data_IF_635861746599
#
_entry.id   IF_635861746599
#
_cell.length_a   1.000
_cell.length_b   1.000
_cell.length_c   1.000
_cell.angle_alpha   90.00
_cell.angle_beta   90.00
_cell.angle_gamma   90.00
#
_symmetry.space_group_name_H-M   'P 1'
#
loop_
_entity.id
_entity.type
_entity.pdbx_description
1 polymer ?
#
# COMPACT_ATOMS: atom_id res chain seq x y z
N UNK A 1 -32.38 -3.33 -41.19
CA UNK A 1 -30.89 -4.02 -40.87
C UNK A 1 -29.69 -2.78 -40.72
N UNK A 2 -29.24 -2.74 -39.70
CA UNK A 2 -27.98 -1.81 -39.59
C UNK A 2 -27.13 -2.42 -38.53
N UNK A 3 -26.12 -2.45 -39.14
CA UNK A 3 -24.64 -3.07 -38.47
C UNK A 3 -24.14 -2.52 -37.44
N UNK A 4 -23.87 -3.10 -36.33
CA UNK A 4 -23.11 -2.63 -35.01
C UNK A 4 -21.88 -2.02 -35.30
N UNK A 5 -21.58 -0.73 -34.58
CA UNK A 5 -20.17 -0.42 -34.79
C UNK A 5 -19.04 -1.27 -33.85
N UNK A 6 -18.21 -1.15 -34.86
CA UNK A 6 -16.89 -1.93 -33.68
C UNK A 6 -16.80 -1.62 -32.63
N UNK A 7 -16.78 -2.36 -31.62
CA UNK A 7 -15.73 -1.47 -30.68
C UNK A 7 -14.04 -2.11 -30.55
N UNK A 8 -13.56 -0.96 -30.97
CA UNK A 8 -11.95 -0.48 -30.64
C UNK A 8 -11.50 -1.35 -29.74
N UNK A 9 -10.87 -2.61 -30.13
CA UNK A 9 -9.83 -3.49 -29.18
C UNK A 9 -9.16 -2.42 -28.77
N UNK A 10 -8.58 -1.59 -27.48
CA UNK A 10 -7.61 -1.47 -27.30
C UNK A 10 -6.67 -2.54 -26.97
N UNK A 11 -5.34 -2.79 -28.01
CA UNK A 11 -4.46 -3.48 -27.73
C UNK A 11 -3.58 -3.61 -26.25
N UNK A 12 -3.71 -4.10 -26.01
CA UNK A 12 -3.13 -4.35 -24.88
C UNK A 12 -1.52 -4.54 -25.18
N UNK A 13 -0.49 -3.50 -25.20
CA UNK A 13 0.71 -2.81 -24.97
C UNK A 13 1.41 -3.08 -24.15
N UNK A 14 1.86 -4.40 -23.76
CA UNK A 14 3.13 -4.48 -22.33
C UNK A 14 3.82 -3.53 -22.63
N UNK A 15 3.73 -2.67 -22.00
CA UNK A 15 4.85 -2.09 -21.47
C UNK A 15 5.46 -2.36 -20.14
N UNK A 16 5.24 -3.60 -19.71
CA UNK A 16 6.51 -4.13 -18.72
C UNK A 16 7.58 -3.82 -18.08
N UNK A 17 8.54 -2.93 -19.04
CA UNK A 17 9.71 -2.45 -18.88
C UNK A 17 10.65 -1.43 -19.64
N UNK A 18 9.44 -0.03 -19.45
CA UNK A 18 9.51 1.42 -19.04
C UNK A 18 9.81 2.39 -17.79
N UNK A 19 9.84 1.37 -16.98
CA UNK A 19 9.82 1.73 -15.32
C UNK A 19 10.64 1.28 -14.88
N UNK A 20 11.85 0.42 -15.29
CA UNK A 20 12.78 0.60 -14.75
C UNK A 20 13.96 2.23 -14.44
N UNK A 21 13.51 2.58 -13.42
CA UNK A 21 14.09 2.48 -11.80
C UNK A 21 13.22 2.90 -10.58
N UNK A 22 12.73 2.24 -10.51
CA UNK A 22 11.89 1.66 -8.83
C UNK A 22 12.22 0.58 -8.10
N UNK A 23 12.77 -0.46 -8.81
CA UNK A 23 13.33 -1.45 -8.31
C UNK A 23 15.24 -1.73 -7.75
N UNK A 24 15.46 -0.59 -7.70
CA UNK A 24 17.32 -0.53 -7.30
C UNK A 24 17.02 -0.26 -5.83
N UNK A 25 15.99 0.19 -5.64
CA UNK A 25 16.33 0.96 -4.16
C UNK A 25 15.23 0.06 -2.93
N UNK A 26 14.80 -1.61 -3.11
CA UNK A 26 14.63 -2.32 -2.30
C UNK A 26 16.12 -3.25 -1.84
N UNK A 27 16.68 -3.57 -2.73
CA UNK A 27 17.89 -3.85 -2.20
C UNK A 27 19.51 -3.93 -2.98
N UNK A 28 19.94 -2.86 -2.18
CA UNK A 28 21.32 -3.16 -1.43
C UNK A 28 21.72 -3.11 -0.15
N UNK A 29 21.04 -3.31 0.99
CA UNK A 29 20.84 -3.30 2.16
C UNK A 29 20.77 -5.11 2.92
N UNK A 30 20.23 -5.64 2.44
CA UNK A 30 20.17 -7.07 2.99
C UNK A 30 21.38 -7.82 2.94
N UNK A 31 22.09 -7.46 3.86
CA UNK A 31 22.75 -8.43 4.57
C UNK A 31 22.53 -8.23 6.24
N UNK A 32 22.20 -8.44 6.53
CA UNK A 32 21.95 -9.10 8.55
C UNK A 32 20.73 -8.36 8.81
N UNK A 33 19.51 -8.89 9.06
CA UNK A 33 18.66 -7.92 9.38
C UNK A 33 19.21 -7.52 10.73
N UNK A 34 19.60 -6.02 11.01
CA UNK A 34 19.81 -5.60 12.66
C UNK A 34 18.61 -4.50 12.69
N UNK A 35 17.99 -4.58 14.37
CA UNK A 35 17.60 -4.03 14.75
C UNK A 35 17.97 -2.31 14.23
N UNK A 36 17.18 -1.41 13.61
CA UNK A 36 16.95 -0.15 13.28
C UNK A 36 18.08 0.68 15.38
N UNK A 37 19.00 0.96 15.11
CA UNK A 37 19.13 1.83 15.94
C UNK A 37 18.47 3.20 16.19
N UNK A 38 18.48 4.13 17.53
CA UNK A 38 18.10 5.16 17.75
C UNK A 38 19.01 6.33 17.04
N UNK A 39 18.32 7.39 16.62
CA UNK A 39 19.37 8.79 15.53
C UNK A 39 18.66 9.35 16.08
N UNK A 40 18.98 10.33 16.88
CA UNK A 40 18.98 11.63 17.16
C UNK A 40 18.10 12.88 16.27
N UNK A 41 19.60 12.79 15.36
CA UNK A 41 18.91 13.49 14.05
C UNK A 41 17.68 13.63 13.11
N UNK A 42 17.10 11.98 13.03
CA UNK A 42 16.01 11.64 12.58
C UNK A 42 14.89 12.32 13.40
N UNK A 43 15.06 12.07 14.53
CA UNK A 43 13.52 12.41 15.42
C UNK A 43 13.51 14.41 15.63
N UNK A 44 15.15 15.07 15.39
CA UNK A 44 15.02 16.68 15.24
C UNK A 44 14.42 16.94 13.93
N UNK A 45 14.29 16.17 12.65
CA UNK A 45 14.15 15.87 11.84
C UNK A 45 12.55 16.03 11.64
N UNK A 46 12.04 14.94 12.08
CA UNK A 46 10.27 14.54 12.55
C UNK A 46 9.83 15.43 13.02
N UNK A 47 10.56 16.40 14.26
CA UNK A 47 10.07 17.56 14.66
C UNK A 47 9.95 18.72 13.87
N UNK A 48 10.60 19.27 13.23
CA UNK A 48 10.92 19.95 12.10
C UNK A 48 9.90 19.90 11.20
N UNK A 49 9.47 18.64 10.67
CA UNK A 49 8.51 18.62 9.61
C UNK A 49 7.15 18.84 10.26
N UNK A 50 6.59 17.99 12.15
CA UNK A 50 5.58 18.45 12.11
C UNK A 50 5.45 20.11 12.74
N UNK A 51 6.21 20.84 13.11
CA UNK A 51 6.17 22.23 13.29
C UNK A 51 5.77 22.55 12.10
N UNK A 52 5.82 22.32 10.89
CA UNK A 52 5.81 22.97 9.40
C UNK A 52 6.47 23.94 9.30
N UNK A 53 7.71 24.09 9.16
CA UNK A 53 8.92 24.94 9.38
C UNK A 53 9.69 24.64 8.29
N UNK A 54 9.82 25.14 6.99
CA UNK A 54 10.32 24.77 6.37
C UNK A 54 12.05 25.14 6.24
N UNK A 55 12.57 26.20 7.01
CA UNK A 55 13.51 26.67 7.47
C UNK A 55 14.43 25.63 8.35
N UNK A 56 13.50 25.37 9.33
CA UNK A 56 14.02 24.35 9.67
C UNK A 56 14.56 22.74 9.31
N UNK A 57 13.49 22.35 8.26
CA UNK A 57 13.74 21.53 7.85
C UNK A 57 15.21 21.34 6.73
N UNK A 58 14.95 22.80 5.94
CA UNK A 58 16.49 22.75 5.13
C UNK A 58 17.03 23.01 5.77
N UNK A 59 17.31 23.77 7.74
CA UNK A 59 18.38 23.21 8.12
C UNK A 59 19.58 22.06 8.53
N UNK A 60 18.17 20.93 8.05
CA UNK A 60 18.69 19.65 8.30
C UNK A 60 19.51 19.00 7.39
N UNK A 61 19.49 19.90 5.80
CA UNK A 61 20.37 19.25 4.47
C UNK A 61 21.59 20.14 4.76
N UNK A 62 23.04 19.52 4.13
CA UNK A 62 24.12 19.60 3.66
C UNK A 62 23.93 20.85 2.62
N UNK A 63 24.69 22.21 3.69
CA UNK A 63 25.21 23.07 2.66
C UNK A 63 26.37 23.38 1.67
N UNK A 64 27.36 22.26 1.64
CA UNK A 64 28.27 22.06 0.92
C UNK A 64 28.79 20.18 1.39
N UNK A 65 28.88 19.56 0.09
CA UNK A 65 28.36 19.43 -0.61
C UNK A 65 26.68 19.62 -0.52
N UNK A 66 26.13 20.03 -1.93
CA UNK A 66 24.41 20.34 -2.21
C UNK A 66 24.02 18.54 -2.43
N UNK A 67 23.19 18.50 -1.46
CA UNK A 67 22.50 16.75 -1.14
C UNK A 67 21.61 16.56 -3.22
N UNK A 68 21.88 15.19 -3.63
CA UNK A 68 21.25 15.00 -4.62
C UNK A 68 20.11 14.23 -4.19
N UNK A 69 18.80 14.17 -4.53
CA UNK A 69 17.44 13.59 -3.50
C UNK A 69 16.67 13.19 -4.64
N UNK A 70 16.57 11.58 -4.58
CA UNK A 70 15.69 10.74 -6.02
C UNK A 70 14.19 11.31 -4.91
N UNK A 71 13.39 11.83 -6.38
CA UNK A 71 11.85 11.60 -6.63
C UNK A 71 11.59 11.16 -7.24
N UNK A 72 9.92 10.61 -7.68
CA UNK A 72 9.46 10.35 -8.49
C UNK A 72 9.86 10.95 -10.47
N UNK A 73 9.81 12.33 -9.78
CA UNK A 73 9.86 13.14 -11.21
C UNK A 73 11.42 13.18 -11.54
N UNK A 74 12.17 12.22 -10.92
CA UNK A 74 13.61 12.45 -11.02
C UNK A 74 14.59 13.13 -10.24
N UNK A 75 16.08 13.54 -10.28
CA UNK A 75 16.82 13.92 -9.38
C UNK A 75 16.55 14.86 -9.05
N UNK A 76 16.55 15.83 -7.87
CA UNK A 76 16.77 17.12 -7.16
C UNK A 76 17.60 17.48 -6.93
N UNK A 77 18.75 18.90 -6.58
CA UNK A 77 19.28 19.41 -5.55
C UNK A 77 18.51 20.59 -5.06
N UNK A 78 17.29 20.85 -5.59
CA UNK A 78 16.67 21.79 -4.91
C UNK A 78 15.99 21.74 -3.24
N UNK A 79 16.70 21.85 -1.88
CA UNK A 79 16.50 21.51 -0.54
C UNK A 79 15.22 22.14 -0.25
N UNK A 80 14.73 23.98 -0.63
CA UNK A 80 14.12 24.49 -0.52
C UNK A 80 12.48 23.54 -0.95
N UNK A 81 12.52 23.19 -1.80
CA UNK A 81 11.44 22.28 -2.59
C UNK A 81 11.39 21.50 -1.70
N UNK A 82 11.76 20.53 -1.32
CA UNK A 82 11.61 19.30 -0.38
C UNK A 82 11.17 19.68 0.78
N UNK A 83 12.25 20.66 1.41
CA UNK A 83 11.64 20.60 2.85
C UNK A 83 10.31 21.94 2.67
N UNK A 84 10.00 22.00 1.55
CA UNK A 84 8.68 23.06 1.60
C UNK A 84 7.91 21.94 1.10
N UNK A 85 8.27 20.92 0.37
CA UNK A 85 6.71 19.09 0.53
C UNK A 85 6.98 18.62 1.89
N UNK A 86 7.38 18.92 2.48
CA UNK A 86 7.52 18.24 3.88
C UNK A 86 6.56 19.01 4.90
N UNK A 87 7.18 20.44 5.08
CA UNK A 87 6.44 21.73 5.65
C UNK A 87 4.80 21.87 5.59
N UNK A 88 4.71 21.35 4.47
CA UNK A 88 3.33 21.86 4.06
C UNK A 88 2.31 21.13 4.58
N UNK A 89 2.24 19.75 5.30
CA UNK A 89 1.43 19.22 5.52
C UNK A 89 0.76 19.91 7.29
N UNK A 90 1.53 20.05 7.92
CA UNK A 90 1.21 20.97 9.07
C UNK A 90 -0.15 22.14 8.65
N UNK A 91 0.27 22.62 7.40
CA UNK A 91 -0.96 23.81 7.18
C UNK A 91 -1.91 22.94 6.49
N UNK A 92 -1.84 21.51 5.98
CA UNK A 92 -3.31 20.66 5.56
C UNK A 92 -3.66 20.02 6.47
N UNK A 93 -3.19 20.06 8.04
CA UNK A 93 -3.94 19.83 9.29
C UNK A 93 -3.68 18.42 9.70
N UNK A 94 -2.29 18.18 9.67
CA UNK A 94 -1.80 17.19 9.59
C UNK A 94 -2.04 17.05 11.50
N UNK A 95 -2.71 15.79 11.17
CA UNK A 95 -2.87 14.99 13.17
C UNK A 95 -1.48 14.28 13.66
N UNK A 96 -1.06 13.67 12.62
CA UNK A 96 0.11 12.97 13.01
C UNK A 96 0.96 12.08 11.82
N UNK A 97 2.37 12.53 11.78
CA UNK A 97 3.43 11.82 11.00
C UNK A 97 3.69 10.48 12.06
N UNK A 98 3.79 9.04 11.25
CA UNK A 98 4.70 8.23 12.05
C UNK A 98 5.50 7.99 11.22
N UNK A 99 6.64 7.68 11.42
CA UNK A 99 7.76 7.20 11.19
C UNK A 99 8.28 5.82 11.65
N UNK A 100 8.14 4.79 10.32
CA UNK A 100 8.22 3.51 11.04
C UNK A 100 9.69 2.95 10.52
N UNK A 101 10.97 2.82 11.17
CA UNK A 101 12.66 2.04 10.85
C UNK A 101 12.21 1.05 10.25
N UNK A 102 12.67 0.99 9.44
CA UNK A 102 12.83 0.22 8.23
C UNK A 102 14.64 -0.78 8.02
N UNK A 103 15.39 0.65 8.00
CA UNK A 103 16.78 0.56 8.20
C UNK A 103 17.42 1.80 9.20
N UNK A 104 18.15 1.76 10.34
CA UNK A 104 18.94 2.98 11.24
C UNK A 104 20.57 2.35 10.97
N UNK A 105 21.04 2.42 10.30
CA UNK A 105 22.74 1.78 11.01
C UNK A 105 23.89 2.85 10.51
N UNK A 106 24.99 3.21 11.65
CA UNK A 106 26.25 3.58 10.96
C UNK A 106 26.67 3.00 9.94
N UNK A 107 27.21 3.84 9.15
CA UNK A 107 28.28 3.38 7.98
C UNK A 107 29.70 3.80 8.14
N UNK A 108 29.85 4.29 9.63
CA UNK A 108 31.39 5.08 9.70
C UNK A 108 30.92 6.41 10.97
N UNK A 109 31.90 6.41 11.59
CA UNK A 109 31.94 7.60 12.84
C UNK A 109 31.09 8.36 12.47
N UNK A 110 31.21 9.01 10.95
CA UNK A 110 30.41 10.45 10.81
C UNK A 110 29.49 10.30 9.73
N UNK A 111 29.14 8.89 9.35
CA UNK A 111 28.07 8.46 8.37
C UNK A 111 27.16 7.94 9.12
N UNK A 112 25.86 8.00 8.73
CA UNK A 112 24.76 6.95 9.26
C UNK A 112 23.35 7.46 7.68
N UNK A 113 23.12 5.60 7.85
CA UNK A 113 21.75 5.42 6.83
C UNK A 113 21.08 5.25 7.06
N UNK A 114 19.53 6.20 7.29
CA UNK A 114 18.89 5.37 7.22
C UNK A 114 17.52 5.38 6.59
N UNK A 115 16.60 4.29 6.17
CA UNK A 115 15.22 3.86 5.54
C UNK A 115 13.89 4.09 6.31
N UNK A 116 13.06 4.28 5.93
CA UNK A 116 11.86 4.17 6.68
C UNK A 116 10.21 4.65 5.47
N UNK A 117 9.49 3.50 5.93
CA UNK A 117 7.90 4.29 6.06
C UNK A 117 7.75 5.90 6.81
N UNK A 118 7.02 6.42 6.24
CA UNK A 118 6.42 7.47 6.37
C UNK A 118 5.09 7.45 6.51
N UNK A 119 4.19 7.51 7.56
CA UNK A 119 2.95 7.41 7.45
C UNK A 119 2.02 8.95 8.02
N UNK A 120 1.43 9.49 6.62
CA UNK A 120 1.16 11.24 7.14
C UNK A 120 -0.58 11.22 6.91
N UNK A 121 -1.10 11.51 8.47
CA UNK A 121 -2.64 11.44 8.35
C UNK A 121 -2.63 12.83 9.15
N UNK A 122 -3.86 13.25 8.39
CA UNK A 122 -4.42 14.58 8.71
C UNK A 122 -5.65 14.53 8.70
N UNK A 123 -6.35 15.77 8.91
CA UNK A 123 -7.96 16.09 8.66
C UNK A 123 -8.43 17.33 7.75
N UNK A 124 -8.97 16.95 6.77
CA UNK A 124 -9.52 17.65 5.68
C UNK A 124 -10.95 18.19 6.23
N UNK A 125 -11.72 19.02 4.96
CA UNK A 125 -12.96 19.05 5.32
C UNK A 125 -14.37 17.85 5.39
N UNK A 126 -13.45 17.14 4.48
CA UNK A 126 -14.03 15.95 3.85
C UNK A 126 -13.44 14.50 5.12
N UNK A 127 -13.31 14.78 5.82
CA UNK A 127 -13.03 14.04 6.93
C UNK A 127 -11.38 13.71 7.17
N UNK A 128 -11.28 12.53 7.81
CA UNK A 128 -9.68 11.82 7.99
C UNK A 128 -9.05 10.97 6.84
N UNK A 129 -8.02 11.48 6.35
CA UNK A 129 -6.95 11.14 5.33
C UNK A 129 -6.06 10.32 5.69
N UNK A 130 -5.15 9.63 5.16
CA UNK A 130 -3.96 9.18 5.55
C UNK A 130 -2.64 9.01 3.71
N UNK A 131 -1.75 9.43 3.63
CA UNK A 131 -0.85 8.92 2.94
C UNK A 131 0.17 8.41 3.22
N UNK A 132 1.27 7.62 2.32
CA UNK A 132 2.23 6.67 3.03
C UNK A 132 3.11 7.36 1.73
N UNK A 133 4.50 6.62 2.22
CA UNK A 133 5.78 7.04 1.32
C UNK A 133 6.96 6.14 2.11
N UNK A 134 7.72 5.77 1.44
CA UNK A 134 8.96 5.43 1.69
C UNK A 134 10.05 6.71 1.05
N UNK A 135 10.71 6.91 2.20
CA UNK A 135 11.87 7.60 2.80
C UNK A 135 13.18 7.22 3.00
N UNK A 136 14.28 7.03 2.16
CA UNK A 136 15.74 7.00 2.51
C UNK A 136 16.63 8.34 2.56
N UNK A 137 17.65 8.56 3.59
CA UNK A 137 18.29 9.35 3.79
C UNK A 137 19.39 8.63 4.37
N UNK A 138 20.94 9.88 3.98
CA UNK A 138 22.08 9.58 4.10
C UNK A 138 22.92 10.98 4.84
N UNK A 139 22.91 10.62 6.22
CA UNK A 139 23.55 11.56 6.95
C UNK A 139 25.18 11.27 7.18
N UNK A 140 25.38 12.75 7.42
CA UNK A 140 27.04 12.57 7.46
C UNK A 140 27.18 13.72 8.58
N UNK A 141 28.02 13.81 9.36
CA UNK A 141 28.10 14.65 10.64
C UNK A 141 29.10 15.50 9.77
N UNK A 142 28.82 17.09 10.44
CA UNK A 142 29.48 17.86 10.03
C UNK A 142 29.99 19.28 11.03
N UNK A 143 30.47 19.76 10.85
CA UNK A 143 30.87 20.96 12.07
C UNK A 143 29.91 21.64 12.23
N UNK A 144 28.85 21.66 11.77
CA UNK A 144 27.35 22.26 12.73
C UNK A 144 26.54 21.17 12.80
N UNK A 145 26.41 20.05 13.00
CA UNK A 145 25.98 18.82 13.38
C UNK A 145 25.61 18.17 12.11
N UNK A 146 25.15 16.79 12.46
CA UNK A 146 24.32 16.23 11.47
C UNK A 146 23.78 16.90 10.06
N UNK A 147 23.90 16.62 8.71
CA UNK A 147 23.49 17.11 7.94
C UNK A 147 23.27 16.04 6.86
N UNK A 148 21.63 15.96 5.80
CA UNK A 148 21.64 14.96 5.04
C UNK A 148 22.08 15.38 3.79
N UNK A 149 22.94 14.56 3.01
CA UNK A 149 23.98 14.46 1.97
C UNK A 149 23.59 13.82 0.56
N UNK A 150 22.15 13.20 1.11
CA UNK A 150 21.79 12.95 -0.34
C UNK A 150 20.42 11.76 0.56
N UNK A 151 19.55 11.67 -0.29
CA UNK A 151 18.14 10.90 0.02
C UNK A 151 17.22 10.70 -1.55
N UNK A 152 15.93 10.40 -0.72
CA UNK A 152 14.61 10.21 -1.56
C UNK A 152 13.60 9.80 -0.70
N UNK A 153 12.41 9.53 -1.75
CA UNK A 153 11.06 9.17 -1.60
C UNK A 153 10.45 8.88 -2.41
N UNK A 154 9.49 7.86 -2.37
CA UNK A 154 8.08 7.64 -2.82
C UNK A 154 7.26 8.83 -3.01
N UNK A 155 6.61 8.72 -4.15
CA UNK A 155 5.17 9.11 -4.57
C UNK A 155 4.55 8.93 -3.51
N UNK A 156 3.87 9.68 -3.04
CA UNK A 156 2.15 9.31 -2.39
C UNK A 156 1.25 8.45 -2.71
N UNK A 157 1.43 7.29 -1.87
CA UNK A 157 0.75 5.58 -2.02
C UNK A 157 -0.76 6.15 -1.18
N UNK A 158 -1.98 6.09 -1.23
CA UNK A 158 -3.33 5.97 -0.35
C UNK A 158 -3.02 4.70 0.62
N UNK A 159 -2.58 3.97 0.50
CA UNK A 159 -2.92 2.27 1.19
C UNK A 159 -1.50 2.56 1.80
N UNK A 160 -1.35 2.05 3.02
CA UNK A 160 0.09 1.55 3.45
C UNK A 160 0.85 0.52 2.44
N UNK A 161 1.70 0.45 2.30
CA UNK A 161 2.75 -0.05 1.60
C UNK A 161 3.46 -1.48 2.20
N UNK A 162 4.05 -2.44 1.93
CA UNK A 162 4.43 -4.01 2.64
C UNK A 162 6.04 -3.37 2.02
N UNK A 163 6.37 -3.26 3.57
CA UNK A 163 8.09 -3.23 3.61
C UNK A 163 8.87 -4.63 3.66
N UNK A 164 8.37 -5.73 3.23
CA UNK A 164 8.40 -7.20 2.79
C UNK A 164 7.23 -7.91 2.61
N UNK A 165 7.50 -9.12 1.66
CA UNK A 165 6.56 -9.55 1.23
C UNK A 165 6.89 -10.95 1.73
N UNK A 166 7.73 -11.06 3.04
CA UNK A 166 7.91 -12.57 3.53
C UNK A 166 6.41 -13.32 4.42
N UNK A 167 5.60 -12.07 5.14
CA UNK A 167 4.85 -12.61 5.72
C UNK A 167 3.40 -13.27 4.78
N UNK A 168 3.63 -14.25 4.97
CA UNK A 168 2.60 -15.20 4.14
C UNK A 168 0.78 -15.09 4.17
N UNK A 169 0.45 -14.69 3.22
CA UNK A 169 -1.18 -14.06 3.41
C UNK A 169 -1.89 -15.18 2.78
N UNK A 170 -1.60 -15.79 1.92
CA UNK A 170 -2.31 -17.39 1.06
C UNK A 170 -1.30 -18.31 1.70
N UNK A 171 -1.97 -19.46 2.28
CA UNK A 171 -1.60 -20.82 2.46
C UNK A 171 -1.16 -21.61 1.06
N UNK A 172 -0.21 -22.19 1.35
CA UNK A 172 -0.08 -23.41 0.05
C UNK A 172 -0.88 -24.71 0.54
N UNK A 173 -0.86 -25.05 1.53
CA UNK A 173 -1.75 -26.57 2.04
C UNK A 173 -2.87 -26.33 2.33
N UNK A 174 -4.06 -25.05 2.19
CA UNK A 174 -5.34 -25.01 1.78
C UNK A 174 -5.63 -25.62 1.06
N UNK A 175 -7.03 -26.19 1.79
CA UNK A 175 -7.73 -26.68 0.70
C UNK A 175 -9.04 -25.26 0.20
N UNK A 176 -8.73 -24.59 -0.90
CA UNK A 176 -9.71 -23.52 -1.09
C UNK A 176 -11.30 -24.03 -0.82
N UNK A 177 -11.72 -25.10 -1.55
CA UNK A 177 -12.20 -25.25 -1.85
C UNK A 177 -13.40 -25.55 -0.18
N UNK A 178 -12.81 -26.49 0.60
CA UNK A 178 -12.93 -26.99 1.80
C UNK A 178 -13.37 -25.90 2.57
N UNK A 179 -12.39 -24.88 2.55
CA UNK A 179 -12.60 -23.31 3.05
C UNK A 179 -13.75 -22.51 2.80
N UNK A 180 -14.17 -22.69 1.53
CA UNK A 180 -15.19 -21.52 1.04
C UNK A 180 -16.34 -22.31 1.30
N UNK A 181 -17.16 -23.90 1.25
CA UNK A 181 -17.68 -24.72 2.01
C UNK A 181 -17.99 -23.77 3.20
N UNK A 182 -17.14 -24.12 4.10
CA UNK A 182 -16.70 -23.68 5.35
C UNK A 182 -17.83 -22.17 5.80
N UNK A 183 -17.15 -21.54 4.99
CA UNK A 183 -17.34 -20.21 4.75
C UNK A 183 -19.11 -19.87 4.39
N UNK A 184 -19.55 -20.79 3.67
CA UNK A 184 -20.50 -20.42 2.88
C UNK A 184 -21.51 -21.05 4.27
N UNK A 185 -21.37 -22.44 4.79
CA UNK A 185 -22.20 -22.51 6.25
C UNK A 185 -21.81 -21.60 7.33
N UNK A 186 -20.72 -20.81 7.40
CA UNK A 186 -20.96 -19.62 8.41
C UNK A 186 -21.21 -18.41 8.27
N UNK A 187 -21.37 -18.30 6.68
CA UNK A 187 -22.34 -17.13 6.85
C UNK A 187 -23.57 -17.03 6.62
N UNK A 188 -24.62 -18.22 6.68
CA UNK A 188 -25.73 -19.03 6.78
C UNK A 188 -26.36 -18.44 8.00
N UNK A 189 -25.24 -19.20 8.91
CA UNK A 189 -25.59 -18.78 10.27
C UNK A 189 -25.48 -17.52 11.12
N UNK A 190 -24.32 -16.92 10.72
CA UNK A 190 -24.27 -15.79 10.70
C UNK A 190 -24.64 -14.36 10.24
N UNK A 191 -25.72 -14.65 9.20
CA UNK A 191 -25.75 -13.96 8.36
C UNK A 191 -24.91 -12.65 7.67
N UNK A 192 -23.82 -13.61 7.15
CA UNK A 192 -22.99 -12.90 6.26
C UNK A 192 -22.83 -13.27 4.95
N UNK A 193 -22.32 -12.18 4.16
CA UNK A 193 -21.89 -12.13 3.17
C UNK A 193 -20.13 -13.15 3.16
N UNK A 194 -19.95 -13.88 1.64
CA UNK A 194 -18.32 -14.61 2.02
C UNK A 194 -17.85 -13.42 0.89
N UNK A 195 -16.72 -13.03 1.00
CA UNK A 195 -15.59 -12.16 0.62
C UNK A 195 -14.80 -13.39 0.29
N UNK A 196 -14.10 -13.50 -0.94
CA UNK A 196 -13.35 -14.49 -1.56
C UNK A 196 -12.09 -13.33 -2.29
N UNK A 197 -10.91 -13.55 -1.39
CA UNK A 197 -9.87 -12.27 -1.90
C UNK A 197 -8.67 -13.91 -2.57
N UNK A 198 -8.47 -13.73 -3.97
CA UNK A 198 -7.84 -14.34 -4.69
C UNK A 198 -6.54 -13.68 -4.97
N UNK A 199 -5.52 -14.24 -4.71
CA UNK A 199 -4.35 -14.03 -5.00
C UNK A 199 -2.87 -14.91 -4.68
N UNK A 200 -2.02 -14.03 -4.71
CA UNK A 200 -0.44 -15.08 -3.85
C UNK A 200 0.44 -14.47 -3.29
N UNK A 201 1.12 -14.85 -2.75
CA UNK A 201 2.38 -14.49 -1.82
C UNK A 201 3.47 -13.80 -2.60
N UNK A 202 3.33 -13.47 -3.97
CA UNK A 202 4.21 -13.39 -4.73
C UNK A 202 3.89 -12.19 -5.77
N UNK A 203 2.28 -11.20 -4.73
CA UNK A 203 1.63 -10.12 -5.48
C UNK A 203 1.80 -9.39 -4.65
N UNK A 204 3.08 -8.10 -4.98
CA UNK A 204 3.04 -6.92 -3.97
C UNK A 204 1.90 -6.42 -4.23
N UNK A 205 1.21 -6.12 -4.65
CA UNK A 205 -0.63 -5.52 -4.50
C UNK A 205 -1.52 -6.29 -3.84
N UNK A 206 -1.37 -7.73 -3.85
CA UNK A 206 -2.07 -8.64 -2.80
C UNK A 206 -1.55 -7.85 -0.93
N UNK A 207 -0.14 -7.85 -0.93
CA UNK A 207 0.02 -7.48 0.06
C UNK A 207 -0.24 -6.14 0.64
N UNK A 208 -0.58 -4.89 -0.20
CA UNK A 208 -1.08 -3.73 -0.14
C UNK A 208 -2.80 -3.74 0.45
N UNK A 209 -3.56 -5.23 -0.16
CA UNK A 209 -4.93 -5.04 0.22
C UNK A 209 -4.93 -5.55 1.27
N UNK A 210 -4.07 -6.79 2.25
CA UNK A 210 -4.35 -7.64 3.30
C UNK A 210 -3.60 -6.06 4.50
N UNK A 211 -2.89 -5.25 3.94
CA UNK A 211 -2.62 -4.46 5.09
C UNK A 211 -3.52 -3.44 4.85
N UNK A 212 -4.45 -3.08 3.78
CA UNK A 212 -5.69 -2.26 4.33
C UNK A 212 -6.59 -3.06 4.72
N UNK A 213 -7.21 -4.14 4.64
CA UNK A 213 -7.74 -5.03 5.46
C UNK A 213 -7.88 -4.91 6.86
N UNK A 214 -6.47 -4.60 7.27
CA UNK A 214 -5.99 -4.58 8.96
C UNK A 214 -6.46 -3.12 9.41
N UNK A 215 -6.71 -2.08 8.06
CA UNK A 215 -6.73 -0.62 8.68
C UNK A 215 -8.02 -0.45 10.22
N UNK A 216 -8.16 0.68 10.94
CA UNK A 216 -9.21 0.52 12.02
C UNK A 216 -10.68 0.78 11.28
N UNK A 217 -10.30 1.51 10.32
CA UNK A 217 -11.84 1.95 9.43
C UNK A 217 -12.63 0.91 8.89
N UNK A 218 -11.75 0.03 8.22
CA UNK A 218 -12.31 -1.37 7.38
C UNK A 218 -12.14 -2.70 8.05
N UNK A 219 -11.58 -2.58 9.04
CA UNK A 219 -11.20 -3.80 9.60
C UNK A 219 -13.05 -4.33 10.33
N UNK A 220 -13.07 -3.29 10.89
CA UNK A 220 -14.74 -3.85 11.26
C UNK A 220 -15.97 -3.79 10.24
N UNK A 221 -16.09 -2.60 9.44
CA UNK A 221 -16.49 -3.54 7.84
C UNK A 221 -16.28 -4.91 8.00
N UNK A 222 -15.36 -5.71 7.40
CA UNK A 222 -15.16 -6.67 7.03
C UNK A 222 -15.54 -7.93 8.39
N UNK A 223 -15.14 -7.51 9.59
CA UNK A 223 -15.50 -8.37 10.48
C UNK A 223 -17.04 -8.39 10.93
N UNK A 224 -17.72 -7.31 10.64
CA UNK A 224 -19.04 -7.58 10.82
C UNK A 224 -19.73 -8.13 9.91
N UNK A 225 -19.58 -7.54 8.35
CA UNK A 225 -20.31 -8.52 7.14
C UNK A 225 -19.84 -9.64 6.35
N UNK A 226 -18.77 -10.02 6.44
CA UNK A 226 -18.07 -10.87 5.75
C UNK A 226 -17.17 -11.68 6.55
N UNK A 227 -17.21 -13.15 6.00
CA UNK A 227 -16.37 -14.10 6.21
C UNK A 227 -15.06 -13.99 4.48
N UNK A 228 -14.05 -13.90 5.72
CA UNK A 228 -13.27 -13.32 4.32
C UNK A 228 -12.42 -15.15 4.27
N UNK A 229 -12.18 -15.22 2.85
CA UNK A 229 -11.70 -16.61 2.08
C UNK A 229 -10.72 -16.08 0.89
N UNK A 230 -9.08 -16.28 1.55
CA UNK A 230 -7.94 -16.15 1.10
C UNK A 230 -7.97 -17.41 0.00
N UNK A 231 -7.86 -17.48 -0.90
CA UNK A 231 -7.85 -18.23 -2.68
C UNK A 231 -6.23 -18.02 -3.04
N UNK A 232 -5.44 -18.86 -2.37
CA UNK A 232 -4.20 -18.74 -3.42
C UNK A 232 -4.68 -19.26 -4.77
N UNK A 233 -3.41 -18.60 -5.67
CA UNK A 233 -3.08 -18.77 -7.19
C UNK A 233 -2.39 -18.91 -7.59
N UNK A 234 -1.52 -18.76 -6.71
CA UNK A 234 0.23 -18.92 -7.13
C UNK A 234 0.53 -18.04 -8.15
N UNK A 235 1.36 -18.26 -8.99
CA UNK A 235 1.40 -17.86 -10.55
C UNK A 235 0.39 -17.75 -11.26
N UNK A 236 -0.80 -17.61 -11.31
CA UNK A 236 -1.78 -17.78 -11.90
C UNK A 236 -1.82 -19.32 -12.43
N UNK A 237 -1.47 -20.54 -11.82
CA UNK A 237 -1.56 -21.72 -11.86
C UNK A 237 -2.07 -22.81 -10.80
N UNK A 238 -2.49 -22.13 -9.98
CA UNK A 238 -3.34 -22.67 -8.78
C UNK A 238 -4.87 -22.49 -8.45
N UNK A 239 -5.78 -23.43 -8.22
CA UNK A 239 -7.61 -22.95 -7.77
C UNK A 239 -8.13 -22.24 -8.90
N UNK A 240 -7.70 -22.24 -10.19
CA UNK A 240 -8.31 -21.93 -11.30
C UNK A 240 -9.47 -22.34 -11.34
N UNK A 241 -9.60 -23.50 -11.15
CA UNK A 241 -11.15 -23.66 -11.36
C UNK A 241 -12.35 -23.23 -10.46
N UNK A 242 -12.00 -22.77 -9.30
CA UNK A 242 -12.39 -21.89 -8.51
C UNK A 242 -13.46 -20.51 -9.06
N UNK A 243 -11.79 -19.97 -9.78
CA UNK A 243 -12.66 -18.49 -10.60
C UNK A 243 -13.55 -19.04 -11.47
N UNK A 244 -13.18 -20.15 -12.31
CA UNK A 244 -14.17 -20.75 -13.08
C UNK A 244 -15.22 -21.01 -12.79
N UNK A 245 -15.68 -21.59 -11.66
CA UNK A 245 -16.82 -22.08 -11.00
C UNK A 245 -17.82 -20.78 -10.58
N UNK A 246 -17.27 -19.65 -10.05
CA UNK A 246 -17.97 -18.61 -9.95
C UNK A 246 -17.95 -17.65 -11.46
N UNK A 247 -17.77 -18.15 -12.52
CA UNK A 247 -17.85 -17.13 -13.65
C UNK A 247 -16.80 -15.98 -13.76
N UNK A 248 -15.59 -16.07 -12.84
CA UNK A 248 -14.74 -15.06 -12.70
C UNK A 248 -13.86 -15.06 -14.05
N UNK A 249 -13.12 -14.17 -14.11
CA UNK A 249 -11.77 -13.57 -15.27
C UNK A 249 -10.64 -13.03 -13.99
N UNK A 250 -9.81 -13.97 -13.98
CA UNK A 250 -8.16 -13.32 -13.38
C UNK A 250 -7.56 -12.79 -14.44
N UNK A 251 -8.30 -12.75 -15.54
CA UNK A 251 -7.12 -12.27 -16.52
C UNK A 251 -6.91 -10.61 -16.49
N UNK A 252 -7.47 -9.63 -15.26
CA UNK A 252 -7.35 -8.80 -15.04
C UNK A 252 -5.68 -8.48 -13.72
N UNK A 253 -5.74 -9.82 -13.25
CA UNK A 253 -4.32 -9.77 -12.59
C UNK A 253 -5.28 -9.92 -10.97
N UNK A 254 -4.13 -10.01 -9.77
CA UNK A 254 -4.42 -9.92 -8.56
C UNK A 254 -4.23 -8.92 -8.20
N UNK A 255 -4.69 -8.38 -6.60
CA UNK A 255 -5.50 -9.32 -5.96
C UNK A 255 -6.73 -8.72 -6.49
N UNK A 256 -7.44 -10.17 -6.78
CA UNK A 256 -8.61 -10.20 -7.37
C UNK A 256 -10.10 -10.28 -6.31
N UNK A 257 -11.24 -9.66 -6.21
CA UNK A 257 -11.74 -9.48 -5.16
C UNK A 257 -13.61 -10.63 -5.49
N UNK A 258 -14.28 -11.09 -4.80
CA UNK A 258 -15.38 -11.57 -5.12
C UNK A 258 -16.29 -11.71 -4.16
N UNK A 259 -17.94 -11.18 -3.95
CA UNK A 259 -18.39 -11.24 -2.94
C UNK A 259 -19.47 -12.42 -3.47
N UNK A 260 -19.92 -13.07 -2.11
CA UNK A 260 -21.21 -14.12 -2.67
C UNK A 260 -21.82 -13.95 -1.25
N UNK A 261 -23.25 -14.30 -2.06
CA UNK A 261 -23.76 -14.55 -0.84
C UNK A 261 -23.94 -15.72 0.24
N UNK A 262 -24.41 -15.82 0.92
CA UNK A 262 -24.63 -17.24 1.91
C UNK A 262 -24.85 -18.21 1.17
N UNK A 263 -25.50 -18.20 0.04
CA UNK A 263 -25.86 -19.34 -0.85
C UNK A 263 -25.01 -19.47 -1.81
N UNK A 264 -24.00 -18.88 -2.10
CA UNK A 264 -22.48 -19.02 -3.11
C UNK A 264 -23.30 -18.16 -3.82
N UNK A 265 -23.75 -17.38 -3.91
CA UNK A 265 -24.43 -16.61 -5.90
C UNK A 265 -23.40 -15.53 -5.66
N UNK A 266 -22.92 -15.38 -6.56
CA UNK A 266 -21.93 -13.95 -6.80
C UNK A 266 -22.55 -12.91 -7.21
N UNK A 267 -22.20 -11.71 -5.94
CA UNK A 267 -22.91 -10.49 -6.24
C UNK A 267 -22.21 -9.17 -6.94
N UNK A 268 -20.86 -9.46 -6.25
CA UNK A 268 -20.36 -8.17 -7.10
C UNK A 268 -18.55 -9.29 -7.33
N UNK A 269 -17.90 -8.76 -8.23
CA UNK A 269 -16.48 -8.86 -8.28
C UNK A 269 -15.76 -7.66 -8.95
N UNK A 270 -14.31 -7.67 -8.64
CA UNK A 270 -13.19 -6.73 -9.34
C UNK A 270 -13.34 -7.20 -10.97
N UNK A 271 -13.20 -8.36 -11.36
CA UNK A 271 -13.02 -8.81 -12.33
C UNK A 271 -13.90 -8.26 -13.60
N UNK A 272 -15.32 -8.48 -13.26
CA UNK A 272 -16.34 -7.82 -13.65
C UNK A 272 -16.95 -5.99 -13.72
N UNK A 273 -15.75 -5.59 -14.13
CA UNK A 273 -15.75 -4.04 -13.48
C UNK A 273 -16.03 -3.18 -12.56
N UNK A 274 -16.57 -4.27 -11.57
CA UNK A 274 -17.48 -2.96 -10.19
C UNK A 274 -16.43 -2.79 -9.20
N UNK A 275 -15.01 -2.97 -9.72
CA UNK A 275 -14.01 -2.16 -8.98
C UNK A 275 -13.15 -2.17 -10.08
N UNK A 276 -12.79 -0.82 -10.57
CA UNK A 276 -11.49 -0.51 -11.34
C UNK A 276 -10.15 -1.31 -10.76
N UNK A 277 -9.36 -1.22 -11.47
CA UNK A 277 -8.44 -1.97 -11.45
C UNK A 277 -7.54 -1.78 -10.15
N UNK A 278 -7.09 -2.47 -9.39
CA UNK A 278 -6.89 -2.82 -7.73
C UNK A 278 -5.88 -1.69 -7.45
N UNK A 279 -4.95 -1.19 -9.02
CA UNK A 279 -4.14 -0.48 -8.93
C UNK A 279 -4.50 0.89 -8.68
N UNK A 280 -4.17 1.77 -7.47
CA UNK A 280 -4.63 3.05 -6.97
C UNK A 280 -5.96 3.41 -6.34
N UNK A 281 -6.18 1.94 -5.75
CA UNK A 281 -6.91 2.27 -4.74
C UNK A 281 -7.13 3.01 -3.27
N UNK A 282 -7.82 3.99 -3.13
CA UNK A 282 -8.26 4.62 -1.64
C UNK A 282 -8.55 3.37 -0.54
N UNK A 283 -8.37 3.57 0.34
CA UNK A 283 -9.55 3.27 1.04
C UNK A 283 -10.62 3.49 1.09
N UNK A 284 -11.23 4.95 1.10
CA UNK A 284 -12.72 5.29 0.42
C UNK A 284 -13.44 3.92 -0.83
N UNK A 285 -12.49 3.89 -1.83
CA UNK A 285 -13.08 3.42 -2.54
C UNK A 285 -13.17 1.64 -2.21
N UNK A 286 -11.90 1.55 -1.34
CA UNK A 286 -12.44 -0.33 -0.55
C UNK A 286 -13.48 -0.04 -0.03
N UNK A 287 -13.95 0.75 0.99
CA UNK A 287 -15.26 1.08 2.18
C UNK A 287 -16.04 0.94 1.35
N UNK A 288 -16.14 1.76 0.08
CA UNK A 288 -17.55 1.70 -0.52
C UNK A 288 -17.74 0.61 -1.01
N UNK A 289 -17.02 0.14 -2.26
CA UNK A 289 -16.90 -0.96 -2.62
C UNK A 289 -17.42 -2.19 -1.49
N UNK A 290 -17.15 -2.32 -0.13
CA UNK A 290 -17.43 -3.44 0.79
C UNK A 290 -19.13 -2.81 0.93
N UNK A 291 -19.24 -1.27 1.36
CA UNK A 291 -20.96 -1.16 2.11
C UNK A 291 -21.61 -1.11 0.78
N UNK A 292 -21.62 -0.97 -0.33
CA UNK A 292 -22.20 -1.59 -1.18
C UNK A 292 -23.34 -2.64 -1.22
N UNK A 293 -22.55 -3.46 -0.74
CA UNK A 293 -22.84 -4.97 -0.77
C UNK A 293 -23.34 -5.48 0.88
N UNK A 294 -24.06 -5.39 1.59
CA UNK A 294 -24.37 -5.82 3.18
C UNK A 294 -25.63 -6.99 3.15
N UNK A 295 -25.44 -7.67 3.70
CA UNK A 295 -26.14 -8.43 3.88
C UNK A 295 -27.79 -7.97 4.22
N UNK A 296 -28.61 -8.99 3.40
CA UNK A 296 -29.99 -8.66 3.43
C UNK A 296 -30.14 -8.35 5.00
N UNK A 297 -31.18 -7.24 5.67
CA UNK A 297 -31.62 -6.45 6.62
C UNK A 297 -32.73 -7.90 7.04
N UNK A 298 -32.33 -7.85 8.33
CA UNK A 298 -33.06 -9.13 9.03
C UNK A 298 -34.65 -8.81 9.17
N UNK A 299 -35.42 -9.69 8.02
CA UNK A 299 -36.99 -9.22 9.23
C UNK A 299 -36.85 -10.36 10.47
N UNK A 300 -37.15 -9.34 11.46
CA UNK A 300 -37.58 -9.81 12.72
C UNK A 300 -38.93 -10.87 13.12
#
# INVERSE_FOLDING_TARGET
MAQPRAATRLSYDGGMWRRLPLFWFVIALAAWAQTPQPFAPLTQWETAVRAGNPAAVTAMYSAAPLPELIVSTGVISDVPREATFWATWEKQGLTRLAITPIVSRALGPDLHAVGFEAGIYFTSRSGPHSFYLFVQQTWQKQAAGWRIISGGRTDLARLRQPTSLTGPIYSKSADAHQQIATALAQARTQHKLVLLDFGGNWCYDCHVLDLAFQRSDLAPLLTSDYILVNVDVEEFNYNLDIVKQYGLSIMQGVPMLAILSAGGKVLASSSNGSLQATRGLGPQDLIRFLADWQPPAQKG
#
